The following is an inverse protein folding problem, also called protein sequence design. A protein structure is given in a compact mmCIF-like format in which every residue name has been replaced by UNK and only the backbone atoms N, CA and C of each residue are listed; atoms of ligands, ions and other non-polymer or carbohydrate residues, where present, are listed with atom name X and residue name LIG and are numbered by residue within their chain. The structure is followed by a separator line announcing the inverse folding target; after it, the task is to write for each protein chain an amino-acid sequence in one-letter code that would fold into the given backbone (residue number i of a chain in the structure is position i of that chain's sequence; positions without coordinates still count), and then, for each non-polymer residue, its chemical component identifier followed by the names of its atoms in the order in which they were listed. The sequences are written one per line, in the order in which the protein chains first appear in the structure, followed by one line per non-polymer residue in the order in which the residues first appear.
data_IF_986378001995
#
_entry.id   IF_986378001995
#
_cell.length_a   1.000
_cell.length_b   1.000
_cell.length_c   1.000
_cell.angle_alpha   90.00
_cell.angle_beta   90.00
_cell.angle_gamma   90.00
#
_symmetry.space_group_name_H-M   'P 1'
#
loop_
_entity.id
_entity.type
_entity.pdbx_description
1 polymer ?
#
# COMPACT_ATOMS: atom_id res chain seq x y z
N UNK A 1 2.56 6.77 5.26
CA UNK A 1 1.46 5.66 5.53
C UNK A 1 0.33 5.57 4.60
N UNK A 2 -0.14 4.58 3.87
CA UNK A 2 -1.12 5.09 3.31
C UNK A 2 -2.22 4.01 3.86
N UNK A 3 -3.36 4.17 5.10
CA UNK A 3 -4.24 3.41 5.95
C UNK A 3 -4.69 2.72 4.88
N UNK A 4 -5.15 2.81 3.73
CA UNK A 4 -6.30 1.94 2.93
C UNK A 4 -5.59 0.18 2.89
N UNK A 5 -4.77 -0.13 3.37
CA UNK A 5 -4.25 -1.86 3.53
C UNK A 5 -4.98 -2.41 4.55
N UNK A 6 -5.25 -1.69 5.56
CA UNK A 6 -5.70 -2.20 6.57
C UNK A 6 -7.08 -2.43 6.85
N UNK A 7 -6.87 -3.46 6.07
CA UNK A 7 -8.56 -4.47 5.84
C UNK A 7 -8.70 -5.43 7.49
N UNK A 8 -10.21 -5.28 7.24
CA UNK A 8 -10.52 -6.21 8.35
C UNK A 8 -9.92 -7.28 9.17
N UNK A 9 -9.47 -7.90 8.30
CA UNK A 9 -8.70 -9.15 8.18
C UNK A 9 -7.21 -9.03 8.90
N UNK A 10 -6.71 -7.97 8.31
CA UNK A 10 -5.31 -7.22 8.57
C UNK A 10 -5.52 -6.64 9.92
N UNK A 11 -6.23 -5.93 10.35
CA UNK A 11 -6.69 -6.01 11.58
C UNK A 11 -6.93 -6.84 12.74
N UNK A 12 -7.18 -7.58 12.66
CA UNK A 12 -7.45 -8.78 13.79
C UNK A 12 -6.46 -9.80 13.77
N UNK A 13 -5.60 -9.76 12.77
CA UNK A 13 -4.12 -10.03 12.90
C UNK A 13 -3.28 -8.81 13.83
N UNK A 14 -3.26 -7.93 13.57
CA UNK A 14 -2.55 -7.05 14.49
C UNK A 14 -3.26 -7.14 15.69
N UNK A 15 -4.30 -7.00 15.80
CA UNK A 15 -4.96 -7.05 17.23
C UNK A 15 -4.45 -8.29 17.97
N UNK A 16 -3.95 -9.36 17.32
CA UNK A 16 -4.05 -10.94 17.92
C UNK A 16 -2.27 -11.44 18.19
N UNK A 17 -1.77 -10.35 17.88
CA UNK A 17 -0.40 -9.86 18.32
C UNK A 17 0.18 -9.37 19.61
N UNK A 18 0.86 -10.19 20.35
CA UNK A 18 1.45 -9.68 21.94
C UNK A 18 2.85 -8.52 20.90
N UNK A 19 3.14 -7.41 21.39
CA UNK A 19 4.03 -7.19 20.67
C UNK A 19 5.59 -7.23 22.10
N UNK A 20 5.53 -7.53 23.11
CA UNK A 20 6.30 -7.75 23.73
C UNK A 20 7.27 -9.47 23.63
N UNK A 21 5.92 -10.23 23.13
CA UNK A 21 6.24 -11.70 22.50
C UNK A 21 7.14 -11.33 20.83
N UNK A 22 6.32 -10.46 20.24
CA UNK A 22 7.14 -10.30 19.12
C UNK A 22 8.28 -9.78 18.81
N UNK A 23 8.90 -8.68 20.01
CA UNK A 23 9.85 -8.18 20.25
C UNK A 23 10.91 -9.00 20.65
N UNK A 24 10.84 -9.53 21.67
CA UNK A 24 11.42 -11.14 22.43
C UNK A 24 11.99 -12.06 21.22
N UNK A 25 10.81 -12.41 20.08
CA UNK A 25 10.82 -13.53 18.59
C UNK A 25 12.39 -12.95 17.96
N UNK A 26 12.12 -11.64 17.64
CA UNK A 26 13.05 -11.18 16.82
C UNK A 26 14.48 -11.25 17.50
N UNK A 27 14.48 -10.60 19.08
CA UNK A 27 15.88 -11.03 19.64
C UNK A 27 16.51 -12.36 19.72
N UNK A 28 15.54 -13.29 19.75
CA UNK A 28 15.76 -14.62 19.44
C UNK A 28 16.40 -15.44 18.33
N UNK A 29 15.84 -14.64 17.40
CA UNK A 29 15.95 -14.77 15.93
C UNK A 29 17.10 -14.29 15.38
N UNK A 30 17.64 -12.92 16.31
CA UNK A 30 19.54 -12.12 16.32
C UNK A 30 20.33 -13.43 17.26
N UNK A 31 19.63 -13.88 18.31
CA UNK A 31 20.85 -14.75 18.69
C UNK A 31 20.91 -16.32 18.36
N UNK A 32 19.76 -17.02 17.78
CA UNK A 32 19.58 -18.05 17.16
C UNK A 32 20.30 -18.30 15.54
N UNK A 33 20.28 -16.82 15.19
CA UNK A 33 20.27 -16.79 13.78
C UNK A 33 19.45 -17.15 12.62
N UNK A 34 18.84 -17.58 13.35
CA UNK A 34 16.88 -18.46 12.38
C UNK A 34 15.99 -17.50 12.34
N UNK A 35 15.18 -17.29 11.70
CA UNK A 35 13.83 -16.57 11.61
C UNK A 35 12.66 -17.30 11.67
N UNK A 36 12.46 -18.41 11.50
CA UNK A 36 11.46 -19.50 11.39
C UNK A 36 10.58 -19.01 12.45
N UNK A 37 11.15 -18.81 13.95
CA UNK A 37 10.41 -18.34 15.06
C UNK A 37 9.36 -16.93 14.99
N UNK A 38 9.13 -16.41 13.97
CA UNK A 38 8.59 -15.73 13.20
C UNK A 38 7.40 -16.24 12.33
N UNK A 39 7.07 -17.46 11.92
CA UNK A 39 6.06 -17.97 11.48
C UNK A 39 4.84 -18.01 12.08
N UNK A 40 4.79 -17.69 13.34
CA UNK A 40 3.59 -18.59 14.17
C UNK A 40 3.42 -16.83 14.20
N UNK A 41 3.84 -15.92 14.42
CA UNK A 41 2.74 -14.43 14.41
C UNK A 41 2.03 -14.17 12.86
N UNK A 42 2.50 -14.82 11.69
CA UNK A 42 1.62 -14.62 10.56
C UNK A 42 2.02 -13.09 10.27
N UNK A 43 3.11 -12.59 10.52
CA UNK A 43 3.45 -11.03 10.09
C UNK A 43 3.07 -10.87 8.65
N UNK A 44 3.07 -11.85 7.47
CA UNK A 44 2.69 -12.11 6.43
C UNK A 44 1.33 -11.36 5.91
N UNK A 45 0.71 -11.84 7.19
CA UNK A 45 -0.79 -11.65 6.90
C UNK A 45 -1.28 -10.30 7.29
N UNK A 46 -0.05 -9.31 8.37
CA UNK A 46 -0.30 -7.71 8.51
C UNK A 46 -0.64 -6.66 7.58
N UNK A 47 -0.41 -7.44 6.52
CA UNK A 47 -0.40 -6.26 5.32
C UNK A 47 0.97 -6.06 4.60
N UNK A 48 0.99 -5.25 3.63
CA UNK A 48 2.31 -5.21 2.77
C UNK A 48 3.66 -4.59 3.16
N UNK A 49 3.63 -3.60 3.59
CA UNK A 49 4.83 -2.76 4.72
C UNK A 49 5.00 -3.49 5.48
N UNK A 50 4.59 -4.70 6.30
CA UNK A 50 5.20 -5.34 7.41
C UNK A 50 5.68 -6.90 6.78
N UNK A 51 5.03 -7.18 5.53
CA UNK A 51 5.66 -8.23 4.64
C UNK A 51 7.29 -7.81 4.43
N UNK A 52 7.23 -6.68 3.76
CA UNK A 52 8.51 -5.95 3.08
C UNK A 52 9.23 -5.97 4.01
N UNK A 53 8.78 -5.17 5.27
CA UNK A 53 10.13 -5.31 6.67
C UNK A 53 10.41 -6.97 6.62
N UNK A 54 9.53 -7.91 6.74
CA UNK A 54 9.70 -9.13 7.44
C UNK A 54 10.70 -9.99 6.76
N UNK A 55 10.67 -9.61 5.09
CA UNK A 55 11.04 -10.16 4.37
C UNK A 55 12.90 -9.60 4.27
N UNK A 56 12.85 -8.44 4.19
CA UNK A 56 14.22 -7.73 4.38
C UNK A 56 14.87 -8.35 6.12
N UNK A 57 14.17 -8.50 6.83
CA UNK A 57 14.81 -9.08 8.33
C UNK A 57 15.46 -10.79 8.11
N UNK A 58 14.54 -11.03 7.62
CA UNK A 58 14.69 -12.62 7.37
C UNK A 58 16.31 -13.09 6.26
N UNK A 59 15.97 -11.78 5.08
CA UNK A 59 17.27 -12.02 4.35
C UNK A 59 18.74 -11.62 5.21
N UNK A 60 18.43 -10.19 5.80
CA UNK A 60 19.47 -10.19 7.03
C UNK A 60 20.03 -10.97 8.11
N UNK A 61 18.98 -11.78 8.43
CA UNK A 61 19.33 -13.08 9.17
C UNK A 61 20.21 -14.16 8.68
N UNK A 62 19.49 -14.05 7.39
CA UNK A 62 20.15 -15.45 6.87
C UNK A 62 21.67 -15.02 6.49
N UNK A 63 21.82 -13.34 5.98
CA UNK A 63 23.37 -13.02 5.36
C UNK A 63 24.52 -13.39 7.13
N UNK A 64 24.17 -12.86 8.20
CA UNK A 64 24.15 -12.88 9.31
C UNK A 64 25.03 -14.46 9.49
N UNK A 65 23.83 -15.38 9.37
CA UNK A 65 24.17 -16.86 9.61
C UNK A 65 25.56 -17.02 8.71
N UNK A 66 25.28 -16.90 7.00
CA UNK A 66 26.57 -16.87 6.05
C UNK A 66 27.66 -16.37 6.70
N UNK A 67 27.92 -15.39 7.40
CA UNK A 67 29.29 -14.27 7.63
C UNK A 67 29.98 -15.15 8.05
N UNK A 68 31.55 -15.08 7.73
CA UNK A 68 32.08 -16.43 8.41
C UNK A 68 33.23 -15.40 8.76
N UNK A 69 33.62 -14.30 8.58
CA UNK A 69 34.71 -13.50 8.97
C UNK A 69 34.40 -12.88 10.20
N UNK A 70 35.04 -12.07 10.88
CA UNK A 70 34.71 -11.46 12.43
C UNK A 70 34.12 -9.90 11.47
N UNK A 71 34.77 -9.44 10.66
CA UNK A 71 34.07 -7.95 10.38
C UNK A 71 32.65 -7.98 9.37
N UNK A 72 32.91 -9.43 9.05
CA UNK A 72 31.68 -9.20 7.62
C UNK A 72 30.19 -10.03 9.07
N UNK A 73 30.33 -10.10 9.94
CA UNK A 73 29.66 -10.99 10.84
C UNK A 73 29.04 -9.70 11.76
N UNK A 74 29.94 -8.47 11.94
CA UNK A 74 29.65 -7.84 12.81
C UNK A 74 28.68 -6.75 12.27
N UNK A 75 29.23 -6.77 10.36
CA UNK A 75 28.41 -5.77 9.85
C UNK A 75 27.01 -6.27 9.38
N UNK A 76 26.83 -7.84 9.34
CA UNK A 76 25.83 -8.28 9.33
C UNK A 76 24.90 -8.63 10.57
N UNK A 77 25.70 -8.32 11.57
CA UNK A 77 25.24 -8.32 12.63
C UNK A 77 24.02 -6.90 13.03
N UNK A 78 24.68 -5.95 12.80
CA UNK A 78 24.45 -4.67 12.87
C UNK A 78 23.38 -4.50 11.86
N UNK A 79 23.22 -5.05 10.88
CA UNK A 79 22.24 -4.95 9.44
C UNK A 79 21.03 -5.58 9.69
N UNK A 80 21.20 -6.59 10.78
CA UNK A 80 20.22 -7.68 10.83
C UNK A 80 19.24 -6.66 12.84
N UNK A 81 19.53 -6.28 13.11
CA UNK A 81 19.47 -5.83 14.34
C UNK A 81 18.48 -4.61 13.75
N UNK A 82 19.01 -3.96 12.72
CA UNK A 82 18.50 -2.35 12.60
C UNK A 82 17.31 -3.25 11.59
N UNK A 83 17.03 -4.20 10.61
CA UNK A 83 16.05 -4.88 10.08
C UNK A 83 15.33 -5.51 10.78
N UNK A 84 15.87 -5.69 12.23
CA UNK A 84 14.59 -6.09 13.58
C UNK A 84 13.91 -4.83 13.99
N UNK A 85 14.53 -3.56 14.19
CA UNK A 85 14.21 -2.85 14.80
C UNK A 85 12.83 -1.67 13.66
N UNK A 86 13.07 -1.93 12.29
CA UNK A 86 12.01 -1.78 11.22
C UNK A 86 11.47 -2.22 11.11
N UNK A 87 11.30 -3.95 11.39
CA UNK A 87 10.21 -4.55 11.82
C UNK A 87 9.11 -4.61 12.81
N UNK A 88 9.82 -4.01 13.96
CA UNK A 88 8.71 -3.35 15.05
C UNK A 88 8.25 -2.99 14.91
N UNK A 89 8.96 -1.68 14.31
CA UNK A 89 8.72 0.15 14.46
C UNK A 89 7.06 0.02 12.77
N UNK A 90 7.11 -0.82 12.04
CA UNK A 90 6.40 -1.15 11.31
C UNK A 90 5.62 -1.89 11.70
N UNK A 91 5.31 -2.82 12.68
CA UNK A 91 4.31 -3.55 13.57
C UNK A 91 3.43 -2.48 14.19
N UNK A 92 4.42 -1.63 14.82
CA UNK A 92 3.75 -0.68 15.66
C UNK A 92 3.15 0.55 14.94
N UNK A 93 3.46 1.17 13.96
CA UNK A 93 2.75 1.70 12.88
C UNK A 93 1.43 1.46 12.34
N UNK A 94 1.44 -0.39 11.95
CA UNK A 94 0.35 -0.59 11.64
C UNK A 94 -0.72 -1.02 12.80
N UNK A 95 -0.20 -1.28 13.47
CA UNK A 95 -1.10 -1.70 14.93
C UNK A 95 -1.62 -0.50 15.36
N UNK A 96 -0.65 0.78 15.37
CA UNK A 96 -1.75 1.99 15.93
C UNK A 96 -2.81 2.57 14.64
N UNK A 97 -2.02 2.25 13.76
CA UNK A 97 -3.88 2.70 12.37
C UNK A 97 -4.83 1.98 12.57
N UNK A 98 -4.78 0.52 13.41
CA UNK A 98 -6.25 -0.11 13.53
C UNK A 98 -7.04 1.16 14.11
N UNK A 99 -6.57 1.60 15.45
CA UNK A 99 -7.69 2.45 16.02
C UNK A 99 -8.23 3.91 15.23
N UNK A 100 -7.44 4.28 14.40
CA UNK A 100 -7.68 5.31 13.45
C UNK A 100 -9.06 4.74 12.61
N UNK A 101 -8.46 3.88 11.77
CA UNK A 101 -9.56 3.47 10.59
C UNK A 101 -10.65 2.56 11.64
N UNK A 102 -10.25 2.41 13.11
CA UNK A 102 -11.94 1.84 13.42
C UNK A 102 -12.70 3.02 13.77
N UNK A 103 -12.32 4.16 14.12
CA UNK A 103 -12.59 5.41 14.10
C UNK A 103 -13.22 6.03 12.99
N UNK A 104 -12.46 6.05 11.87
CA UNK A 104 -13.16 6.25 10.75
C UNK A 104 -13.98 5.75 10.27
N UNK A 105 -13.95 4.25 9.99
CA UNK A 105 -15.57 3.63 9.82
C UNK A 105 -16.56 3.67 10.37
N UNK A 106 -16.66 4.48 11.73
CA UNK A 106 -17.42 4.60 12.43
C UNK A 106 -18.44 6.26 11.66
N UNK A 107 -17.57 6.71 10.93
CA UNK A 107 -18.51 8.15 9.98
C UNK A 107 -18.50 7.79 8.53
N UNK A 108 -17.24 7.00 8.11
CA UNK A 108 -17.22 6.49 6.48
C UNK A 108 -16.24 5.50 5.80
N UNK A 109 -16.65 5.13 5.21
CA UNK A 109 -15.98 4.00 4.33
C UNK A 109 -15.73 4.12 2.96
N UNK A 110 -14.71 4.03 2.41
CA UNK A 110 -14.10 3.93 1.12
C UNK A 110 -13.87 2.66 0.51
N UNK A 111 -14.82 1.82 -0.54
CA UNK A 111 -15.05 0.43 -0.55
C UNK A 111 -14.58 0.74 -2.22
N UNK A 112 -13.64 -0.48 -2.55
CA UNK A 112 -13.13 -0.35 -3.93
C UNK A 112 -14.07 -1.85 -4.53
N UNK A 113 -15.06 -1.22 -5.25
CA UNK A 113 -15.94 -2.33 -5.97
C UNK A 113 -14.67 -1.86 -8.01
N UNK A 114 -13.59 -2.30 -7.61
CA UNK A 114 -13.03 -2.74 -8.44
C UNK A 114 -13.13 -3.68 -9.31
N UNK A 115 -13.44 -4.14 -10.60
CA UNK A 115 -13.79 -4.83 -11.60
C UNK A 115 -12.03 -4.53 -12.73
N UNK A 116 -11.27 -5.53 -12.04
CA UNK A 116 -10.03 -5.62 -13.14
C UNK A 116 -10.11 -5.57 -14.84
N UNK A 117 -10.30 -4.79 -15.41
CA UNK A 117 -10.25 -4.47 -16.99
C UNK A 117 -9.43 -5.89 -17.31
N UNK A 118 -9.73 -6.43 -18.08
CA UNK A 118 -8.96 -7.46 -19.07
C UNK A 118 -8.07 -7.25 -19.51
N UNK A 119 -8.48 -6.21 -20.20
CA UNK A 119 -7.32 -5.28 -20.85
C UNK A 119 -7.37 -3.79 -20.58
N UNK A 120 -6.13 -3.24 -20.82
CA UNK A 120 -5.74 -1.61 -20.50
C UNK A 120 -6.06 -1.15 -21.76
N UNK A 121 -6.64 0.08 -21.78
CA UNK A 121 -6.68 1.12 -22.77
C UNK A 121 -5.47 2.37 -22.67
N UNK A 122 -4.94 3.42 -22.91
CA UNK A 122 -4.67 4.19 -22.82
C UNK A 122 -5.30 5.29 -21.58
N UNK A 123 -6.46 4.78 -22.33
CA UNK A 123 -7.93 5.94 -20.76
C UNK A 123 -7.81 4.41 -20.17
N UNK A 124 -7.32 5.38 -19.16
CA UNK A 124 -7.42 4.62 -17.59
C UNK A 124 -8.53 4.81 -17.00
N UNK A 125 -9.38 4.12 -15.96
CA UNK A 125 -10.79 4.59 -15.48
C UNK A 125 -10.60 3.47 -14.20
N UNK A 126 -11.03 4.39 -13.19
CA UNK A 126 -10.94 3.51 -11.66
C UNK A 126 -12.78 3.85 -11.26
N UNK A 127 -13.04 3.29 -10.43
CA UNK A 127 -14.36 3.88 -9.87
C UNK A 127 -14.39 3.60 -8.66
N UNK A 128 -14.26 4.44 -7.39
CA UNK A 128 -13.87 4.01 -6.09
C UNK A 128 -15.81 4.74 -5.56
N UNK A 129 -15.91 3.61 -4.84
CA UNK A 129 -17.23 3.78 -3.80
C UNK A 129 -16.90 4.21 -2.49
N UNK A 130 -18.10 5.02 -2.32
CA UNK A 130 -17.92 5.17 -0.87
C UNK A 130 -19.13 5.29 0.02
N UNK A 131 -19.14 5.16 1.12
CA UNK A 131 -20.32 5.16 2.26
C UNK A 131 -19.83 6.47 3.23
N UNK A 132 -21.02 7.41 3.92
CA UNK A 132 -20.92 8.18 4.94
C UNK A 132 -21.84 8.52 5.49
N UNK A 133 -21.67 8.94 7.00
CA UNK A 133 -23.28 9.04 7.44
C UNK A 133 -22.21 11.06 8.48
N UNK A 134 -23.35 11.62 8.48
CA UNK A 134 -23.36 13.12 9.12
C UNK A 134 -23.30 12.79 10.46
N UNK A 135 -23.74 11.89 11.25
CA UNK A 135 -23.39 11.11 12.25
C UNK A 135 -23.76 9.70 12.66
N UNK A 136 -23.13 9.04 13.57
CA UNK A 136 -23.37 8.22 13.89
C UNK A 136 -24.49 7.08 14.40
N UNK A 137 -26.03 7.94 14.33
CA UNK A 137 -27.38 7.96 14.44
C UNK A 137 -27.79 7.91 13.44
N UNK A 138 -26.55 8.64 11.52
CA UNK A 138 -27.54 9.22 11.01
C UNK A 138 -27.68 7.80 9.77
N UNK A 139 -28.37 7.38 9.09
CA UNK A 139 -28.52 6.57 7.72
C UNK A 139 -26.91 6.82 7.14
N UNK A 140 -26.77 5.63 6.84
CA UNK A 140 -25.37 5.68 5.67
C UNK A 140 -26.16 5.88 4.27
N UNK A 141 -25.10 7.30 3.94
CA UNK A 141 -25.53 7.61 2.51
C UNK A 141 -24.02 6.68 1.90
N UNK A 142 -24.45 6.77 0.59
CA UNK A 142 -23.57 6.01 -0.55
C UNK A 142 -23.17 6.93 -1.68
N UNK A 143 -22.24 6.76 -2.12
CA UNK A 143 -21.64 7.53 -3.35
C UNK A 143 -20.37 6.86 -4.27
N UNK A 144 -20.25 7.20 -5.62
CA UNK A 144 -19.17 6.92 -6.38
C UNK A 144 -19.06 7.85 -7.42
N UNK A 145 -17.04 8.02 -7.24
CA UNK A 145 -17.11 8.66 -8.55
C UNK A 145 -15.97 8.08 -9.67
N UNK A 146 -16.15 8.69 -10.48
CA UNK A 146 -15.07 7.61 -11.59
C UNK A 146 -14.30 8.16 -11.98
N UNK A 147 -12.99 8.47 -11.95
CA UNK A 147 -11.62 8.63 -12.38
C UNK A 147 -11.43 8.09 -14.01
N UNK A 148 -11.03 9.58 -14.28
CA UNK A 148 -10.66 8.93 -15.65
C UNK A 148 -9.09 9.65 -15.92
N UNK A 149 -8.15 8.76 -16.47
CA UNK A 149 -6.66 9.11 -16.72
C UNK A 149 -6.57 8.81 -18.23
N UNK A 150 -5.43 9.86 -19.38
CA UNK A 150 -4.72 9.45 -20.23
C UNK A 150 -3.26 9.08 -20.25
N UNK A 151 -3.07 7.94 -20.28
CA UNK A 151 -1.60 7.38 -20.30
C UNK A 151 -0.80 7.98 -21.15
N UNK A 152 -0.33 8.70 -21.40
CA UNK A 152 0.64 9.92 -22.03
C UNK A 152 2.28 8.63 -22.11
N UNK A 153 2.21 7.98 -23.34
CA UNK A 153 3.46 7.89 -23.59
C UNK A 153 4.49 9.00 -23.06
N UNK A 154 5.42 8.44 -22.25
CA UNK A 154 6.36 9.66 -21.89
C UNK A 154 7.37 8.76 -23.22
N UNK A 155 8.41 10.18 -23.37
CA UNK A 155 9.38 9.63 -24.70
C UNK A 155 10.42 8.75 -23.47
N UNK A 156 10.81 7.76 -23.55
CA UNK A 156 11.64 6.94 -22.98
C UNK A 156 13.57 7.70 -23.27
N UNK A 157 13.44 9.10 -22.95
CA UNK A 157 14.73 9.44 -23.36
C UNK A 157 16.14 8.85 -22.46
N UNK A 158 15.90 8.06 -21.74
CA UNK A 158 16.66 6.48 -21.72
C UNK A 158 17.02 5.38 -21.25
N UNK A 159 15.79 5.52 -22.53
CA UNK A 159 15.74 3.67 -22.63
C UNK A 159 16.67 3.36 -23.63
N UNK A 160 18.27 2.75 -23.29
CA UNK A 160 19.02 2.23 -23.71
C UNK A 160 18.83 0.93 -25.17
N UNK A 161 18.72 1.45 -25.88
CA UNK A 161 18.32 0.60 -27.77
C UNK A 161 18.45 -0.89 -26.90
N UNK A 162 17.60 -1.82 -27.10
CA UNK A 162 17.78 -2.84 -27.26
C UNK A 162 18.41 -3.77 -28.28
N UNK A 163 20.04 -4.24 -27.80
CA UNK A 163 21.36 -4.65 -28.75
C UNK A 163 20.15 -5.81 -29.73
N UNK A 164 18.97 -6.82 -29.87
CA UNK A 164 18.45 -7.55 -30.00
C UNK A 164 16.95 -7.15 -30.23
N UNK A 165 16.45 -6.99 -31.40
CA UNK A 165 15.08 -6.96 -31.69
C UNK A 165 14.35 -7.53 -30.44
N UNK A 166 13.39 -6.86 -30.15
CA UNK A 166 12.39 -7.74 -29.10
C UNK A 166 10.84 -8.15 -29.85
N UNK A 167 10.27 -8.93 -29.72
CA UNK A 167 9.19 -9.18 -30.20
C UNK A 167 8.38 -8.68 -30.51
N UNK A 168 7.51 -8.43 -31.60
CA UNK A 168 5.96 -7.48 -30.90
C UNK A 168 5.38 -7.68 -30.27
N UNK A 169 4.93 -9.29 -29.51
CA UNK A 169 4.40 -9.80 -28.85
C UNK A 169 4.48 -9.34 -27.31
N UNK A 170 6.54 -9.22 -27.04
CA UNK A 170 7.07 -8.67 -25.92
C UNK A 170 6.60 -7.74 -25.75
N UNK A 171 6.82 -6.99 -27.01
CA UNK A 171 6.37 -5.45 -26.43
C UNK A 171 4.30 -4.67 -25.94
N UNK A 172 4.02 -5.84 -26.36
CA UNK A 172 2.57 -5.93 -26.38
C UNK A 172 2.33 -5.99 -24.88
N UNK A 173 3.16 -7.15 -24.17
CA UNK A 173 3.58 -7.16 -22.95
C UNK A 173 4.21 -6.50 -22.23
N UNK A 174 4.93 -5.42 -22.29
CA UNK A 174 5.59 -4.26 -21.44
C UNK A 174 4.65 -3.40 -21.72
N UNK A 175 3.87 -3.24 -22.71
CA UNK A 175 2.89 -1.64 -22.56
C UNK A 175 1.70 -2.29 -21.62
N UNK A 176 1.15 -3.36 -21.66
CA UNK A 176 0.12 -3.84 -20.65
C UNK A 176 0.57 -3.94 -19.53
N UNK A 177 1.76 -4.87 -18.97
CA UNK A 177 2.35 -4.57 -17.97
C UNK A 177 2.47 -3.32 -17.49
N UNK A 178 3.22 -1.88 -17.81
CA UNK A 178 3.05 -0.76 -17.83
C UNK A 178 1.93 0.03 -17.28
N UNK A 179 0.75 -0.44 -18.47
CA UNK A 179 -0.24 0.01 -18.33
C UNK A 179 -0.99 0.04 -16.58
N UNK A 180 -0.76 -1.43 -16.52
CA UNK A 180 -1.50 -2.20 -15.26
C UNK A 180 -0.79 -1.54 -14.34
N UNK A 181 0.44 -1.63 -13.89
CA UNK A 181 1.23 -0.48 -12.94
C UNK A 181 1.20 0.93 -12.76
N UNK A 182 -0.02 1.40 -14.13
CA UNK A 182 -0.44 2.83 -13.86
C UNK A 182 -1.47 2.89 -12.99
N UNK A 183 -2.62 2.43 -13.84
CA UNK A 183 -3.75 2.08 -13.31
C UNK A 183 -3.81 1.34 -12.00
N UNK A 184 -2.68 0.82 -10.88
CA UNK A 184 -2.74 0.15 -9.66
C UNK A 184 -2.72 1.97 -8.96
N UNK A 185 -1.23 2.63 -9.74
CA UNK A 185 -0.90 3.76 -8.66
C UNK A 185 -1.87 4.82 -8.81
N UNK A 186 -2.91 5.26 -10.14
CA UNK A 186 -3.81 6.03 -10.07
C UNK A 186 -5.32 5.48 -9.00
N UNK A 187 -5.49 4.21 -9.21
CA UNK A 187 -6.32 3.69 -7.87
C UNK A 187 -5.99 4.03 -6.87
N UNK A 188 -4.80 3.85 -6.53
CA UNK A 188 -4.37 4.47 -4.76
C UNK A 188 -4.68 5.35 -4.69
N UNK A 189 -4.06 6.64 -5.49
CA UNK A 189 -4.18 8.00 -5.79
C UNK A 189 -5.62 8.67 -5.58
N UNK A 190 -5.91 7.88 -6.14
CA UNK A 190 -8.01 8.25 -6.41
C UNK A 190 -8.64 7.78 -4.86
N UNK A 191 -8.03 6.55 -4.39
CA UNK A 191 -8.38 6.49 -2.95
C UNK A 191 -8.22 7.05 -1.76
N UNK A 192 -6.72 7.27 -1.80
CA UNK A 192 -6.46 8.60 -0.92
C UNK A 192 -6.98 9.87 -1.09
N UNK A 193 -7.50 10.53 -2.17
CA UNK A 193 -8.03 11.52 -2.38
C UNK A 193 -9.16 11.82 -1.79
N UNK A 194 -10.54 10.73 -1.83
CA UNK A 194 -11.70 10.47 -1.68
C UNK A 194 -11.46 10.14 0.17
N UNK A 195 -10.66 9.39 0.52
CA UNK A 195 -10.53 9.20 1.65
C UNK A 195 -10.11 10.39 2.32
N UNK A 196 -9.05 10.82 2.16
CA UNK A 196 -8.74 12.63 2.32
C UNK A 196 -9.75 13.27 3.28
N UNK A 197 -10.85 13.65 1.98
CA UNK A 197 -11.97 14.41 1.41
C UNK A 197 -12.66 14.36 2.96
N UNK A 198 -13.12 13.16 2.80
CA UNK A 198 -14.06 12.33 4.29
C UNK A 198 -13.85 12.53 5.33
N UNK A 199 -12.21 12.36 5.62
CA UNK A 199 -11.33 12.63 6.20
C UNK A 199 -11.37 13.79 6.91
N UNK A 200 -11.68 14.90 6.61
CA UNK A 200 -11.55 16.32 7.01
C UNK A 200 -13.23 16.75 7.16
N UNK A 201 -14.12 16.00 7.30
CA UNK A 201 -15.67 15.93 7.56
C UNK A 201 -16.22 16.53 7.15
N UNK A 202 -16.30 16.79 5.32
CA UNK A 202 -16.28 17.69 3.94
C UNK A 202 -17.85 16.39 3.86
N UNK A 203 -18.92 17.23 3.44
CA UNK A 203 -20.16 15.98 2.87
C UNK A 203 -19.68 15.57 1.73
N UNK A 204 -19.76 14.09 1.68
CA UNK A 204 -19.80 13.23 0.68
C UNK A 204 -20.60 13.35 -0.72
N UNK A 205 -21.28 14.17 -0.17
CA UNK A 205 -22.27 14.57 -1.10
C UNK A 205 -22.07 15.72 -2.58
N UNK A 206 -21.04 16.19 -1.80
CA UNK A 206 -20.16 17.11 -3.04
C UNK A 206 -19.45 16.76 -4.10
N UNK A 207 -19.20 15.39 -3.82
CA UNK A 207 -18.37 14.53 -4.27
C UNK A 207 -18.71 14.11 -5.53
N UNK A 208 -18.12 14.75 -6.96
CA UNK A 208 -18.58 14.90 -8.03
C UNK A 208 -18.67 13.28 -8.84
N UNK A 209 -19.42 13.02 -9.68
CA UNK A 209 -19.54 12.01 -10.34
C UNK A 209 -18.63 11.27 -11.07
N UNK A 210 -17.82 12.22 -11.93
CA UNK A 210 -17.05 11.80 -12.55
C UNK A 210 -15.38 13.05 -12.40
N UNK A 211 -14.45 12.88 -12.47
CA UNK A 211 -13.50 13.46 -12.66
C UNK A 211 -12.49 12.85 -13.65
N UNK A 212 -11.49 14.00 -14.19
CA UNK A 212 -10.28 13.84 -15.01
C UNK A 212 -9.23 14.30 -14.50
N UNK A 213 -8.05 13.22 -14.19
CA UNK A 213 -7.06 13.38 -13.72
C UNK A 213 -5.84 13.76 -14.42
N UNK A 214 -5.18 14.92 -14.03
CA UNK A 214 -4.13 15.21 -14.97
C UNK A 214 -2.94 14.90 -14.91
N UNK A 215 -2.36 14.41 -13.31
CA UNK A 215 -0.82 13.71 -13.28
C UNK A 215 -1.35 12.91 -12.40
N UNK A 216 -0.14 11.36 -12.47
CA UNK A 216 -0.27 10.65 -11.56
C UNK A 216 0.55 11.04 -10.48
N UNK A 217 0.28 11.91 -9.79
CA UNK A 217 1.07 12.79 -8.04
C UNK A 217 0.31 12.89 -7.39
N UNK A 218 0.22 12.78 -6.17
CA UNK A 218 -0.80 12.77 -5.02
C UNK A 218 -2.13 13.84 -5.11
N UNK A 219 -1.18 15.09 -5.48
CA UNK A 219 -2.27 16.33 -6.04
C UNK A 219 -3.52 15.89 -6.97
N UNK A 220 -2.77 15.11 -8.64
CA UNK A 220 -3.49 15.36 -9.30
C UNK A 220 -4.77 14.64 -9.41
N UNK A 221 -5.25 13.68 -8.06
CA UNK A 221 -6.99 13.57 -7.89
C UNK A 221 -7.34 14.26 -6.96
N UNK A 222 -6.80 15.31 -6.80
CA UNK A 222 -7.62 15.76 -5.79
C UNK A 222 -8.75 16.76 -6.54
N UNK A 223 -9.79 16.27 -6.81
CA UNK A 223 -10.49 16.81 -7.10
C UNK A 223 -11.93 18.35 -6.56
N UNK A 224 -11.98 18.20 -5.05
CA UNK A 224 -12.03 19.15 -4.26
C UNK A 224 -11.17 20.46 -3.95
N UNK A 225 -9.63 20.62 -4.64
CA UNK A 225 -9.44 22.10 -5.04
C UNK A 225 -10.32 22.40 -6.14
N UNK A 226 -10.97 22.14 -7.00
CA UNK A 226 -11.93 22.52 -8.17
C UNK A 226 -13.56 22.64 -7.61
N UNK A 227 -13.92 22.45 -6.44
CA UNK A 227 -15.00 23.05 -5.76
C UNK A 227 -15.03 23.74 -4.68
N UNK A 228 -13.89 24.99 -4.82
CA UNK A 228 -13.45 26.03 -3.75
C UNK A 228 -14.90 26.96 -4.49
N UNK A 229 -15.10 27.12 -3.02
CA UNK A 229 -16.22 28.43 -2.47
C UNK A 229 -17.15 28.82 -2.81
#
# INVERSE_FOLDING_TARGET
MSYFEISHAVRKVLKGIDESELEKCIDKCLYEEQSYYLQDFRLYDCGSYVTQKLSRFEKAVTALRLSKSSKKREEARYTAQEAGRNLTDAFLQMRAGVSEVEAEEVTFSVDEQNFLPTTFSERLSVRINYSWRIDQNADWQHGSITFSYLAKEEPSYFSVVPTRKVSVARHAQEKQENLYRAWEHLRAICKESVHKYLKEGRDGSLIPKTFTVKNLNNFGANFWNLTGA
#
